data_IF_344217673233
#
_entry.id   IF_344217673233
#
_cell.length_a   1.000
_cell.length_b   1.000
_cell.length_c   1.000
_cell.angle_alpha   90.00
_cell.angle_beta   90.00
_cell.angle_gamma   90.00
#
_symmetry.space_group_name_H-M   'P 1'
#
loop_
_entity.id
_entity.type
_entity.pdbx_description
1 polymer ?
#
# COMPACT_ATOMS: atom_id res chain seq x y z
N UNK A 1 13.17 2.81 -25.48
CA UNK A 1 14.71 3.26 -25.01
C UNK A 1 15.22 2.42 -26.25
N UNK A 2 14.77 1.13 -26.40
CA UNK A 2 16.34 -0.04 -27.04
C UNK A 2 15.46 0.31 -28.74
N UNK A 3 14.66 0.60 -29.26
CA UNK A 3 14.36 0.86 -30.56
C UNK A 3 14.53 1.71 -31.18
N UNK A 4 14.31 3.04 -30.59
CA UNK A 4 14.73 4.03 -31.04
C UNK A 4 15.13 5.04 -30.37
N UNK A 5 16.39 4.45 -29.68
CA UNK A 5 17.53 5.74 -29.26
C UNK A 5 16.97 6.91 -28.36
N UNK A 6 15.46 7.32 -28.50
CA UNK A 6 15.05 8.26 -27.52
C UNK A 6 15.17 8.11 -25.75
N UNK A 7 15.78 7.37 -25.76
CA UNK A 7 16.33 7.75 -23.92
C UNK A 7 15.40 7.96 -22.61
N UNK A 8 15.77 9.04 -22.22
CA UNK A 8 14.30 9.35 -21.30
C UNK A 8 13.34 9.71 -21.86
N UNK A 9 13.26 10.58 -23.14
CA UNK A 9 12.34 10.82 -23.89
C UNK A 9 11.35 10.01 -24.25
N UNK A 10 11.89 8.58 -24.83
CA UNK A 10 11.20 7.47 -25.12
C UNK A 10 10.25 7.32 -23.52
N UNK A 11 10.93 6.70 -22.44
CA UNK A 11 10.19 6.53 -21.71
C UNK A 11 8.92 7.55 -20.78
N UNK A 12 9.41 8.70 -21.51
CA UNK A 12 8.64 10.11 -21.17
C UNK A 12 7.07 9.82 -22.03
N UNK A 13 7.30 9.69 -23.12
CA UNK A 13 6.26 9.58 -24.04
C UNK A 13 5.30 8.62 -23.95
N UNK A 14 6.13 7.07 -24.11
CA UNK A 14 5.43 5.65 -23.40
C UNK A 14 4.76 5.67 -22.31
N UNK A 15 4.69 6.71 -21.06
CA UNK A 15 4.18 6.73 -20.04
C UNK A 15 2.81 7.90 -20.91
N UNK A 16 3.05 8.41 -21.28
CA UNK A 16 1.65 9.44 -21.61
C UNK A 16 1.19 8.91 -22.23
N UNK A 17 1.50 8.03 -23.22
CA UNK A 17 0.49 6.87 -24.29
C UNK A 17 -0.06 5.72 -23.86
N UNK A 18 0.68 5.27 -22.45
CA UNK A 18 -0.51 4.62 -21.60
C UNK A 18 -1.40 5.27 -20.69
N UNK A 19 -1.30 6.25 -20.35
CA UNK A 19 -2.01 6.82 -19.57
C UNK A 19 -3.26 7.31 -20.16
N UNK A 20 -3.39 8.10 -22.01
CA UNK A 20 -3.80 8.18 -23.06
C UNK A 20 -4.67 6.95 -23.25
N UNK A 21 -4.19 5.82 -23.69
CA UNK A 21 -5.26 4.44 -23.64
C UNK A 21 -6.04 4.33 -22.29
N UNK A 22 -5.51 4.53 -21.06
CA UNK A 22 -6.12 4.18 -20.29
C UNK A 22 -7.37 5.60 -19.85
N UNK A 23 -7.24 6.28 -20.06
CA UNK A 23 -8.25 7.23 -20.04
C UNK A 23 -9.28 6.95 -20.86
N UNK A 24 -9.27 6.85 -22.52
CA UNK A 24 -9.87 6.28 -23.47
C UNK A 24 -10.37 5.23 -23.27
N UNK A 25 -10.22 4.23 -22.93
CA UNK A 25 -10.89 2.66 -22.49
C UNK A 25 -11.78 3.12 -21.35
N UNK A 26 -11.30 4.06 -20.26
CA UNK A 26 -12.11 4.69 -19.98
C UNK A 26 -13.51 5.61 -19.88
N UNK A 27 -13.39 6.33 -20.62
CA UNK A 27 -14.22 7.36 -21.34
C UNK A 27 -15.38 5.90 -22.32
N UNK A 28 -14.80 5.43 -22.91
CA UNK A 28 -15.36 4.89 -23.84
C UNK A 28 -16.53 3.50 -23.24
N UNK A 29 -15.91 3.21 -21.97
CA UNK A 29 -16.89 2.31 -21.08
C UNK A 29 -17.72 2.67 -20.24
N UNK A 30 -17.59 4.31 -19.90
CA UNK A 30 -18.60 4.96 -19.62
C UNK A 30 -19.93 5.20 -20.69
N UNK A 31 -19.76 5.76 -21.84
CA UNK A 31 -19.90 6.00 -22.67
C UNK A 31 -21.41 4.74 -23.19
N UNK A 32 -20.20 3.46 -23.15
CA UNK A 32 -20.96 2.24 -23.30
C UNK A 32 -22.51 1.74 -22.60
N UNK A 33 -23.28 2.36 -21.73
CA UNK A 33 -24.37 2.60 -20.75
C UNK A 33 -23.76 0.95 -19.93
N UNK A 34 -23.03 0.44 -19.63
CA UNK A 34 -22.31 -0.46 -18.98
C UNK A 34 -22.46 -0.02 -16.91
N UNK A 35 -21.91 1.16 -17.03
CA UNK A 35 -21.91 1.51 -15.77
C UNK A 35 -23.56 2.01 -15.32
N UNK A 36 -22.90 2.09 -14.01
CA UNK A 36 -24.08 2.51 -13.10
C UNK A 36 -23.70 4.59 -12.88
N UNK A 37 -22.77 4.49 -13.70
CA UNK A 37 -22.52 5.97 -13.05
C UNK A 37 -22.52 6.14 -14.45
N UNK A 38 -22.75 7.62 -14.32
CA UNK A 38 -22.85 8.80 -15.21
C UNK A 38 -22.01 9.80 -15.35
N UNK A 39 -21.12 9.83 -16.90
CA UNK A 39 -20.38 11.33 -16.98
C UNK A 39 -21.05 12.26 -17.65
N UNK A 40 -22.14 12.16 -17.57
CA UNK A 40 -22.81 13.51 -18.31
C UNK A 40 -22.56 14.83 -17.84
N UNK A 41 -22.37 16.09 -18.15
CA UNK A 41 -22.19 17.65 -17.41
C UNK A 41 -23.39 17.71 -16.58
N UNK A 42 -24.77 17.73 -17.22
CA UNK A 42 -25.82 18.08 -17.06
C UNK A 42 -26.32 17.11 -15.62
N UNK A 43 -25.54 16.28 -15.08
CA UNK A 43 -25.49 15.61 -13.61
C UNK A 43 -24.20 15.72 -12.63
N UNK A 44 -23.32 17.03 -12.81
CA UNK A 44 -22.43 17.96 -12.25
C UNK A 44 -23.44 18.48 -11.10
N UNK A 45 -23.48 18.28 -9.94
CA UNK A 45 -23.70 19.07 -9.10
C UNK A 45 -22.91 19.49 -7.86
N UNK A 46 -22.92 20.56 -7.33
CA UNK A 46 -22.26 21.27 -6.51
C UNK A 46 -23.11 21.47 -4.47
N UNK A 47 -24.73 20.85 -5.01
CA UNK A 47 -25.61 20.80 -4.25
C UNK A 47 -25.19 19.47 -2.82
N UNK A 48 -25.83 20.04 -2.18
CA UNK A 48 -26.02 18.71 -0.53
C UNK A 48 -24.72 18.41 -0.27
N UNK A 49 -24.05 19.33 -0.26
CA UNK A 49 -22.69 19.17 0.47
C UNK A 49 -21.30 17.97 -0.07
N UNK A 50 -21.94 17.70 -1.41
CA UNK A 50 -20.88 16.88 -2.63
C UNK A 50 -19.38 17.29 -2.12
N UNK A 51 -19.29 18.74 -2.23
CA UNK A 51 -17.92 18.83 -2.51
C UNK A 51 -17.49 19.00 -1.31
N UNK A 52 -17.78 19.01 -0.30
CA UNK A 52 -17.72 18.89 1.49
C UNK A 52 -17.54 17.22 1.60
N UNK A 53 -17.87 16.22 1.52
CA UNK A 53 -17.71 15.02 1.52
C UNK A 53 -16.63 14.26 0.62
N UNK A 54 -16.12 14.78 -0.45
CA UNK A 54 -15.14 14.48 -1.43
C UNK A 54 -13.87 14.98 -0.68
N UNK A 55 -13.97 16.22 -0.35
CA UNK A 55 -12.82 16.79 0.32
C UNK A 55 -12.65 16.11 1.48
N UNK A 56 -13.66 15.95 2.47
CA UNK A 56 -13.41 15.37 3.75
C UNK A 56 -12.68 13.76 3.25
N UNK A 57 -12.56 13.43 2.25
CA UNK A 57 -11.98 12.11 2.34
C UNK A 57 -10.66 12.31 1.37
N UNK A 58 -11.13 13.13 0.25
CA UNK A 58 -9.38 13.55 -0.44
C UNK A 58 -8.56 14.09 0.32
N UNK A 59 -8.82 15.06 1.35
CA UNK A 59 -7.84 15.68 1.78
C UNK A 59 -6.75 15.03 2.73
N UNK A 60 -7.76 13.63 3.56
CA UNK A 60 -6.31 12.92 3.95
C UNK A 60 -5.63 12.29 3.52
N UNK A 61 -6.26 11.73 2.28
CA UNK A 61 -5.85 10.65 1.41
C UNK A 61 -4.49 11.24 0.86
N UNK A 62 -4.74 12.74 -0.18
CA UNK A 62 -3.74 13.08 -0.08
C UNK A 62 -2.66 13.84 0.86
N UNK A 63 -3.27 13.77 1.58
CA UNK A 63 -2.23 14.06 3.12
C UNK A 63 -1.47 12.69 3.15
N UNK A 64 -1.66 11.38 3.26
CA UNK A 64 -1.03 10.23 3.26
C UNK A 64 0.10 10.41 1.91
N UNK A 65 -0.65 10.16 0.58
CA UNK A 65 0.54 10.47 -0.22
C UNK A 65 1.90 11.71 -0.50
N UNK A 66 1.12 13.14 0.31
CA UNK A 66 2.68 14.02 0.73
C UNK A 66 3.52 13.20 1.37
N UNK A 67 2.80 12.56 2.48
CA UNK A 67 4.18 12.27 3.65
C UNK A 67 5.04 10.86 3.02
N UNK A 68 4.34 10.27 2.14
CA UNK A 68 5.42 9.07 1.63
C UNK A 68 6.12 9.77 0.46
N UNK A 69 5.84 10.73 -0.53
CA UNK A 69 6.90 11.76 -0.99
C UNK A 69 7.86 12.42 -0.25
N UNK A 70 7.46 12.74 0.80
CA UNK A 70 8.30 13.37 1.16
C UNK A 70 9.23 12.61 2.53
N UNK A 71 8.80 11.21 3.03
CA UNK A 71 9.30 10.21 3.56
C UNK A 71 10.46 10.09 2.33
N UNK A 72 10.24 9.78 1.43
CA UNK A 72 10.75 9.31 -0.01
C UNK A 72 12.15 10.16 -0.24
N UNK A 73 12.02 11.42 -0.24
CA UNK A 73 13.18 12.88 -0.26
C UNK A 73 14.14 12.71 1.02
N UNK A 74 13.51 12.28 2.47
CA UNK A 74 14.34 12.15 3.26
C UNK A 74 15.43 11.31 3.33
N UNK A 75 14.93 9.96 2.62
CA UNK A 75 15.89 8.31 2.56
C UNK A 75 16.50 8.79 1.59
N UNK A 76 16.51 9.14 0.40
CA UNK A 76 17.14 9.82 -0.64
C UNK A 76 18.34 10.56 -0.09
N UNK A 77 18.02 11.29 0.72
CA UNK A 77 18.93 12.31 1.01
C UNK A 77 20.11 11.83 2.00
N UNK A 78 19.25 11.22 3.12
CA UNK A 78 20.12 10.53 4.13
C UNK A 78 21.08 9.48 3.12
N UNK A 79 20.32 8.90 2.34
CA UNK A 79 21.41 7.66 2.21
C UNK A 79 22.91 8.54 0.90
N UNK A 80 22.42 9.55 0.16
CA UNK A 80 22.77 10.48 -0.40
C UNK A 80 24.84 11.08 -0.05
N UNK A 81 24.15 11.06 0.98
CA UNK A 81 25.70 11.47 2.37
C UNK A 81 26.58 9.99 2.46
N UNK A 82 26.17 8.82 1.56
CA UNK A 82 26.97 7.44 2.01
C UNK A 82 27.53 7.67 0.81
N UNK A 83 27.20 7.77 -0.84
CA UNK A 83 27.78 8.00 -1.81
C UNK A 83 26.61 7.89 -3.20
N UNK A 84 27.01 7.92 -4.33
CA UNK A 84 25.70 7.32 -5.41
C UNK A 84 25.71 6.00 -5.31
N UNK A 85 26.60 4.94 -5.12
CA UNK A 85 26.39 3.84 -5.12
C UNK A 85 25.51 3.18 -4.15
N UNK A 86 25.52 3.62 -3.03
CA UNK A 86 24.39 3.37 -1.89
C UNK A 86 23.07 3.40 -2.28
N UNK A 87 22.93 4.68 -3.14
CA UNK A 87 21.92 5.56 -3.13
C UNK A 87 21.32 4.61 -4.49
N UNK A 88 21.87 4.27 -5.67
CA UNK A 88 21.77 3.12 -7.17
C UNK A 88 21.04 1.95 -6.27
N UNK A 89 21.99 1.52 -5.18
CA UNK A 89 21.54 0.32 -4.50
C UNK A 89 20.43 0.05 -3.68
N UNK A 90 20.34 1.24 -2.78
CA UNK A 90 19.03 1.42 -2.21
C UNK A 90 17.75 1.46 -3.17
N UNK A 91 17.90 2.37 -4.74
CA UNK A 91 16.86 2.29 -5.43
C UNK A 91 16.00 1.50 -5.67
N UNK A 92 16.82 0.41 -6.53
CA UNK A 92 16.96 -1.11 -6.30
C UNK A 92 16.10 -1.66 -5.98
N UNK A 93 16.85 -1.89 -4.62
CA UNK A 93 16.66 -2.21 -3.71
C UNK A 93 14.77 -2.24 -3.10
N UNK A 94 14.76 -1.10 -3.36
CA UNK A 94 12.95 -0.85 -3.23
C UNK A 94 12.16 -1.35 -4.97
N UNK A 95 13.02 -0.95 -5.36
CA UNK A 95 12.17 -1.86 -6.46
C UNK A 95 11.14 -2.96 -6.79
N UNK A 96 12.20 -4.00 -6.20
CA UNK A 96 12.33 -5.11 -5.86
C UNK A 96 11.03 -5.48 -4.59
N UNK A 97 11.20 -4.62 -3.51
CA UNK A 97 9.97 -4.75 -2.73
C UNK A 97 8.81 -4.39 -3.14
N UNK A 98 8.48 -3.07 -4.28
CA UNK A 98 7.64 -2.95 -4.86
C UNK A 98 6.64 -4.15 -5.45
N UNK A 99 7.06 -4.41 -5.92
CA UNK A 99 6.65 -5.80 -6.67
C UNK A 99 6.28 -6.72 -5.78
N UNK A 100 6.53 -7.28 -4.82
CA UNK A 100 5.77 -7.71 -4.01
C UNK A 100 4.78 -7.19 -2.96
N UNK A 101 4.69 -5.53 -2.60
CA UNK A 101 3.88 -4.69 -2.52
C UNK A 101 2.35 -4.38 -3.13
N UNK A 102 2.85 -3.93 -4.50
CA UNK A 102 1.81 -4.34 -5.61
C UNK A 102 1.17 -5.68 -6.16
N UNK A 103 1.41 -6.75 -5.75
CA UNK A 103 0.72 -7.82 -5.71
C UNK A 103 -0.19 -7.63 -4.02
N UNK A 104 0.31 -7.59 -2.93
CA UNK A 104 -0.05 -7.47 -1.75
C UNK A 104 -1.49 -6.30 -1.70
N UNK A 105 -1.36 -5.06 -2.66
CA UNK A 105 -2.13 -4.19 -2.50
C UNK A 105 -3.35 -4.55 -3.44
N UNK A 106 -2.96 -5.21 -4.72
CA UNK A 106 -4.25 -6.01 -5.65
C UNK A 106 -5.24 -7.11 -4.87
N UNK A 107 -4.44 -7.67 -3.80
CA UNK A 107 -5.21 -8.53 -3.07
C UNK A 107 -6.08 -7.95 -2.24
N UNK A 108 -5.84 -6.87 -1.37
CA UNK A 108 -6.48 -5.96 -0.23
C UNK A 108 -7.50 -5.71 -1.05
N UNK A 109 -7.25 -5.01 -2.14
CA UNK A 109 -8.05 -4.03 -2.46
C UNK A 109 -9.70 -4.50 -3.35
N UNK A 110 -9.12 -5.99 -3.81
CA UNK A 110 -9.78 -7.31 -4.57
C UNK A 110 -10.99 -7.60 -3.08
N UNK A 111 -10.46 -7.85 -2.32
CA UNK A 111 -11.34 -8.15 -1.18
C UNK A 111 -12.08 -7.39 -0.45
N UNK A 112 -12.01 -6.06 -0.71
CA UNK A 112 -12.41 -4.68 0.11
C UNK A 112 -13.87 -4.53 -0.52
N UNK A 113 -14.33 -4.80 -1.65
CA UNK A 113 -15.59 -4.59 -2.05
C UNK A 113 -16.48 -5.88 -1.48
N UNK A 114 -16.15 -6.90 -1.46
CA UNK A 114 -16.83 -7.65 -0.42
C UNK A 114 -17.16 -8.08 1.02
N UNK A 115 -15.73 -6.99 1.94
CA UNK A 115 -16.21 -7.01 3.16
C UNK A 115 -17.10 -5.97 3.16
N UNK A 116 -16.84 -5.08 2.45
CA UNK A 116 -18.14 -3.62 2.14
C UNK A 116 -19.64 -4.51 1.95
N UNK A 117 -19.40 -5.29 1.34
CA UNK A 117 -20.88 -5.92 1.18
C UNK A 117 -21.15 -6.84 2.56
N UNK A 118 -20.20 -7.35 3.07
CA UNK A 118 -20.64 -8.19 3.92
C UNK A 118 -20.84 -7.15 5.45
N UNK A 119 -20.39 -5.94 5.82
CA UNK A 119 -20.45 -5.16 6.77
C UNK A 119 -22.31 -4.29 6.04
N UNK A 120 -22.27 -3.77 4.85
CA UNK A 120 -23.48 -3.09 4.79
C UNK A 120 -24.68 -4.06 4.83
N UNK A 121 -24.50 -5.48 4.86
CA UNK A 121 -26.03 -6.36 4.73
C UNK A 121 -25.89 -6.95 6.20
N UNK A 122 -25.16 -6.50 6.98
CA UNK A 122 -24.97 -6.72 8.45
C UNK A 122 -24.50 -8.24 8.66
N UNK A 123 -23.75 -9.11 7.88
CA UNK A 123 -23.18 -10.47 7.78
C UNK A 123 -22.22 -10.53 8.23
N UNK A 124 -22.30 -10.42 9.80
CA UNK A 124 -20.95 -10.45 10.66
C UNK A 124 -20.19 -12.05 10.71
N UNK A 125 -20.79 -12.92 10.81
CA UNK A 125 -20.04 -14.25 10.28
C UNK A 125 -19.76 -14.61 9.12
N UNK A 126 -20.32 -14.33 8.22
CA UNK A 126 -19.60 -14.26 6.93
C UNK A 126 -18.32 -12.79 6.70
N UNK A 127 -18.74 -11.84 7.04
CA UNK A 127 -17.27 -11.27 6.99
C UNK A 127 -15.95 -11.57 8.18
N UNK A 128 -16.11 -12.26 9.12
CA UNK A 128 -15.03 -12.83 9.51
C UNK A 128 -14.57 -14.15 8.98
N UNK A 129 -14.92 -14.83 8.42
CA UNK A 129 -15.20 -15.98 7.60
C UNK A 129 -14.21 -15.67 6.60
N UNK A 130 -14.72 -14.45 5.66
CA UNK A 130 -13.95 -13.69 4.56
C UNK A 130 -12.81 -12.88 5.07
N UNK A 131 -12.49 -12.70 6.37
CA UNK A 131 -11.23 -11.97 7.34
C UNK A 131 -10.29 -12.79 7.38
N UNK A 132 -10.60 -13.61 7.55
CA UNK A 132 -10.36 -15.01 8.70
C UNK A 132 -9.13 -15.61 7.27
N UNK A 133 -10.02 -15.86 6.49
CA UNK A 133 -9.58 -16.52 4.69
C UNK A 133 -8.62 -15.54 4.09
N UNK A 134 -9.13 -14.25 4.07
CA UNK A 134 -8.40 -13.07 3.57
C UNK A 134 -7.11 -13.04 4.30
N UNK A 135 -6.95 -13.23 5.39
CA UNK A 135 -5.87 -12.98 6.30
C UNK A 135 -4.49 -13.95 5.59
N UNK A 136 -5.02 -15.26 5.93
CA UNK A 136 -4.48 -16.85 5.73
C UNK A 136 -3.77 -16.74 4.14
N UNK A 137 -4.57 -16.39 3.16
CA UNK A 137 -4.23 -16.34 1.35
C UNK A 137 -3.25 -15.12 1.26
N UNK A 138 -3.46 -13.69 1.63
CA UNK A 138 -2.42 -12.64 1.75
C UNK A 138 -0.90 -13.00 2.74
N UNK A 139 -1.41 -13.63 3.28
CA UNK A 139 -0.05 -14.11 4.24
C UNK A 139 1.01 -15.10 3.87
N UNK A 140 -0.10 -15.93 2.86
CA UNK A 140 0.57 -17.32 2.33
C UNK A 140 1.31 -16.74 0.77
N UNK A 141 0.43 -15.79 0.23
CA UNK A 141 0.87 -14.84 -0.96
C UNK A 141 2.21 -14.37 -1.07
N UNK A 142 2.37 -13.30 0.28
CA UNK A 142 3.44 -12.32 0.58
C UNK A 142 4.40 -12.83 0.99
N UNK A 143 4.37 -14.44 1.52
CA UNK A 143 5.32 -15.42 1.68
C UNK A 143 5.97 -15.75 1.13
N UNK A 144 4.85 -16.59 -0.31
CA UNK A 144 5.57 -16.80 -1.49
C UNK A 144 6.54 -15.88 -2.41
N UNK A 145 6.28 -14.54 -2.28
CA UNK A 145 6.16 -13.85 -3.03
C UNK A 145 7.71 -13.29 -2.87
N UNK A 146 7.89 -12.85 -1.32
CA UNK A 146 9.00 -13.05 -0.62
C UNK A 146 10.29 -14.08 -0.64
N UNK A 147 9.98 -15.09 -0.21
CA UNK A 147 11.04 -16.36 -0.62
C UNK A 147 11.30 -16.14 -2.26
N UNK A 148 10.18 -16.34 -2.90
CA UNK A 148 10.86 -16.12 -4.86
C UNK A 148 12.20 -15.04 -4.71
N UNK A 149 11.57 -13.95 -3.90
CA UNK A 149 12.45 -12.75 -4.64
C UNK A 149 13.67 -12.63 -3.43
N UNK A 150 13.56 -13.60 -2.59
CA UNK A 150 14.93 -13.16 -1.30
C UNK A 150 15.93 -14.53 -2.25
N UNK A 151 15.29 -15.54 -2.91
CA UNK A 151 16.13 -16.78 -3.41
C UNK A 151 16.48 -16.09 -4.75
N UNK A 152 16.22 -15.10 -5.58
CA UNK A 152 16.35 -14.68 -6.95
C UNK A 152 17.07 -12.94 -6.68
N UNK A 153 17.15 -12.87 -5.55
CA UNK A 153 17.69 -11.44 -5.53
C UNK A 153 19.04 -11.15 -5.87
N UNK A 154 19.55 -11.80 -6.03
CA UNK A 154 21.39 -11.73 -7.12
C UNK A 154 21.00 -11.48 -8.28
N UNK A 155 20.03 -12.34 -9.46
CA UNK A 155 19.99 -12.58 -10.14
C UNK A 155 18.91 -11.46 -10.76
N UNK A 156 17.70 -10.62 -9.39
CA UNK A 156 17.13 -9.53 -10.20
C UNK A 156 17.73 -7.69 -9.58
N UNK A 157 18.80 -8.22 -9.50
CA UNK A 157 19.44 -7.05 -9.04
C UNK A 157 20.50 -6.99 -10.52
N UNK A 158 20.89 -8.23 -10.63
CA UNK A 158 22.39 -8.20 -12.04
C UNK A 158 21.42 -7.24 -13.26
N UNK A 159 19.87 -7.96 -13.11
CA UNK A 159 19.37 -7.00 -14.72
C UNK A 159 19.28 -5.36 -14.09
N UNK A 160 19.27 -5.09 -13.54
CA UNK A 160 19.43 -3.72 -12.97
C UNK A 160 21.09 -2.75 -13.05
N UNK A 161 21.65 -3.75 -11.97
CA UNK A 161 22.95 -3.11 -11.83
C UNK A 161 24.00 -3.83 -12.46
N UNK A 162 25.07 -3.41 -13.13
CA UNK A 162 26.16 -3.93 -13.40
C UNK A 162 27.47 -3.85 -12.79
N UNK A 163 27.51 -2.85 -12.33
CA UNK A 163 28.72 -2.38 -11.35
C UNK A 163 28.68 -2.56 -9.84
N UNK A 164 29.92 -3.73 -9.45
CA UNK A 164 30.16 -4.35 -8.47
C UNK A 164 29.53 -3.64 -7.14
N UNK A 165 30.04 -2.52 -7.15
CA UNK A 165 29.91 -1.86 -5.51
C UNK A 165 28.15 -1.68 -5.50
N UNK A 166 27.82 -1.40 -6.13
CA UNK A 166 26.47 -0.74 -6.37
C UNK A 166 25.65 -1.95 -5.95
N UNK A 167 25.85 -2.94 -6.89
CA UNK A 167 25.15 -4.54 -6.98
C UNK A 167 25.16 -5.11 -5.33
N UNK A 168 26.29 -4.89 -4.45
CA UNK A 168 26.76 -5.32 -3.48
C UNK A 168 25.63 -4.62 -2.18
N UNK A 169 25.70 -2.90 -2.46
CA UNK A 169 24.59 -2.50 -1.39
C UNK A 169 22.71 -2.80 -2.18
N UNK A 170 22.65 -3.30 -3.24
CA UNK A 170 21.60 -3.41 -3.67
C UNK A 170 20.79 -4.84 -3.34
N UNK A 171 21.78 -5.77 -2.94
CA UNK A 171 21.61 -7.32 -2.71
C UNK A 171 21.62 -7.66 -1.38
N UNK A 172 22.20 -6.82 0.00
CA UNK A 172 22.31 -6.22 0.72
C UNK A 172 20.89 -5.62 1.58
N UNK A 173 20.53 -4.18 0.88
CA UNK A 173 19.58 -4.01 1.03
C UNK A 173 18.08 -4.38 1.00
N UNK A 174 18.30 -5.18 -0.70
CA UNK A 174 17.07 -5.91 -0.58
C UNK A 174 16.35 -7.04 0.02
N UNK A 175 17.78 -8.01 0.67
CA UNK A 175 17.73 -8.66 1.77
C UNK A 175 16.89 -8.01 2.99
N UNK A 176 17.39 -7.36 3.51
CA UNK A 176 16.97 -6.44 4.70
C UNK A 176 15.84 -6.09 4.15
N UNK A 177 15.46 -5.46 3.48
CA UNK A 177 13.58 -4.70 2.97
C UNK A 177 12.87 -6.36 2.79
N UNK A 178 12.85 -7.19 2.03
CA UNK A 178 12.26 -8.43 2.01
C UNK A 178 12.27 -8.90 3.65
N UNK A 179 12.95 -9.09 4.60
CA UNK A 179 13.10 -9.80 5.84
C UNK A 179 11.67 -9.44 6.34
N UNK A 180 10.90 -8.24 6.32
CA UNK A 180 9.83 -7.88 6.54
C UNK A 180 8.47 -7.95 5.51
N UNK A 181 8.87 -8.40 4.30
CA UNK A 181 7.87 -8.31 3.14
C UNK A 181 6.82 -9.02 3.07
N UNK A 182 6.97 -10.38 3.79
CA UNK A 182 5.85 -11.46 4.42
C UNK A 182 4.37 -10.76 4.79
N UNK A 183 5.04 -10.09 5.68
CA UNK A 183 3.73 -8.84 6.64
C UNK A 183 2.94 -7.95 5.97
N UNK A 184 3.09 -7.74 4.58
CA UNK A 184 2.83 -6.74 3.49
C UNK A 184 1.02 -7.33 3.36
N UNK A 185 1.26 -8.45 3.34
CA UNK A 185 -0.55 -9.42 2.87
C UNK A 185 -1.19 -9.13 4.00
N UNK A 186 -0.98 -8.97 5.14
CA UNK A 186 -1.86 -8.54 6.12
C UNK A 186 -2.09 -7.60 6.85
N UNK A 187 -0.93 -6.26 6.43
CA UNK A 187 -1.13 -5.28 6.54
C UNK A 187 -2.38 -4.43 5.46
N UNK A 188 -1.87 -5.12 4.24
CA UNK A 188 -2.90 -4.33 3.06
C UNK A 188 -4.30 -5.05 3.34
N UNK A 189 -4.36 -6.20 3.23
CA UNK A 189 -6.25 -6.57 4.10
C UNK A 189 -6.13 -5.86 5.42
N UNK A 190 -5.87 -5.94 6.57
CA UNK A 190 -6.73 -5.14 8.05
C UNK A 190 -6.56 -3.99 7.37
N UNK A 191 -5.76 -2.80 6.76
CA UNK A 191 -6.05 -1.46 6.40
C UNK A 191 -7.31 -1.52 5.43
N UNK A 192 -7.62 -2.34 4.25
CA UNK A 192 -8.20 -2.54 3.20
C UNK A 192 -9.99 -2.60 4.52
N UNK A 193 -9.61 -3.84 5.10
CA UNK A 193 -11.05 -4.24 6.07
C UNK A 193 -11.50 -2.98 6.61
N UNK A 194 -10.66 -1.94 7.30
CA UNK A 194 -11.00 -0.91 8.30
C UNK A 194 -12.03 0.65 7.18
N UNK A 195 -10.98 0.49 5.83
CA UNK A 195 -11.52 1.45 4.75
C UNK A 195 -13.07 0.74 4.24
N UNK A 196 -13.14 -0.58 4.40
CA UNK A 196 -14.63 -1.27 3.48
C UNK A 196 -15.41 -1.31 5.39
N UNK A 197 -14.70 -1.21 6.17
CA UNK A 197 -15.87 -0.60 7.67
C UNK A 197 -16.61 1.23 7.87
N UNK A 198 -15.95 1.44 6.68
CA UNK A 198 -16.02 2.58 7.00
C UNK A 198 -15.02 3.37 7.92
N UNK A 199 -14.47 2.95 8.52
CA UNK A 199 -13.43 3.24 9.67
C UNK A 199 -12.34 4.13 9.33
N UNK A 200 -12.25 5.53 8.24
CA UNK A 200 -11.89 6.32 7.21
C UNK A 200 -11.06 7.02 8.39
N UNK A 201 -11.04 7.31 9.35
CA UNK A 201 -9.66 7.89 10.18
C UNK A 201 -8.97 6.83 11.10
N UNK A 202 -9.33 5.72 11.34
CA UNK A 202 -8.45 4.68 11.85
C UNK A 202 -7.09 4.34 10.37
N UNK A 203 -8.02 4.20 9.40
CA UNK A 203 -7.23 3.65 8.26
C UNK A 203 -6.02 4.67 7.61
N UNK A 204 -6.59 6.36 7.73
CA UNK A 204 -5.84 7.37 7.53
C UNK A 204 -4.85 7.21 9.14
N UNK A 205 -4.90 7.07 9.90
CA UNK A 205 -3.81 6.79 11.33
C UNK A 205 -2.75 6.14 10.84
N UNK A 206 -3.10 4.83 10.42
CA UNK A 206 -2.26 3.22 10.01
C UNK A 206 -1.60 3.99 8.23
N UNK A 207 -1.74 4.85 7.37
CA UNK A 207 -1.04 5.08 6.27
C UNK A 207 -0.09 6.42 7.07
N UNK A 208 -0.42 7.28 7.74
CA UNK A 208 0.44 8.13 8.03
C UNK A 208 1.53 7.79 9.28
N UNK A 209 1.21 6.90 10.17
CA UNK A 209 1.96 6.02 10.98
C UNK A 209 2.87 5.25 10.26
N UNK A 210 2.53 4.50 9.19
CA UNK A 210 3.40 4.04 8.56
C UNK A 210 4.55 4.68 7.42
N UNK A 211 4.16 5.75 7.39
CA UNK A 211 4.89 6.48 5.76
C UNK A 211 5.55 7.38 6.79
N UNK A 212 5.23 7.68 8.04
CA UNK A 212 5.55 9.11 8.54
C UNK A 212 5.76 8.89 9.61
N UNK A 213 4.93 8.97 10.44
CA UNK A 213 4.68 8.88 12.39
C UNK A 213 6.29 8.10 12.76
N UNK A 214 5.98 6.59 12.30
CA UNK A 214 6.74 5.57 12.77
C UNK A 214 8.16 5.83 11.38
N UNK A 215 7.91 5.46 10.68
CA UNK A 215 9.18 5.55 10.10
C UNK A 215 10.58 6.51 9.97
N UNK A 216 9.70 7.98 9.46
CA UNK A 216 10.92 8.94 9.85
C UNK A 216 11.79 9.33 11.03
N UNK A 217 11.23 9.03 11.99
CA UNK A 217 11.96 8.89 13.43
C UNK A 217 12.70 7.57 13.48
N UNK A 218 12.35 6.37 13.29
CA UNK A 218 12.96 5.33 13.15
C UNK A 218 14.31 5.40 11.94
N UNK A 219 14.43 6.54 10.64
CA UNK A 219 15.08 6.84 10.25
C UNK A 219 16.35 7.32 10.95
N UNK A 220 16.16 8.74 11.53
CA UNK A 220 17.17 9.07 12.36
C UNK A 220 18.02 8.15 13.39
N UNK A 221 16.73 7.56 14.30
CA UNK A 221 17.57 6.63 15.71
C UNK A 221 18.28 5.63 15.08
N UNK A 222 18.06 4.84 13.61
CA UNK A 222 18.58 3.80 13.29
C UNK A 222 20.00 3.76 12.16
N UNK A 223 19.79 5.08 12.06
CA UNK A 223 21.11 6.09 10.90
C UNK A 223 22.22 6.12 12.12
N UNK A 224 21.85 6.62 13.69
CA UNK A 224 22.54 7.18 14.52
C UNK A 224 23.02 5.90 15.13
N UNK A 225 22.37 5.06 15.44
CA UNK A 225 22.83 3.39 15.92
C UNK A 225 23.82 2.60 14.79
N UNK A 226 23.08 2.95 13.81
CA UNK A 226 23.99 1.46 12.69
C UNK A 226 24.58 2.12 11.46
N UNK A 227 24.31 3.34 11.07
CA UNK A 227 24.55 3.83 9.73
C UNK A 227 24.11 3.73 8.91
N UNK A 228 24.48 3.25 7.45
CA UNK A 228 23.92 3.11 6.67
C UNK A 228 23.29 1.65 6.64
N UNK A 229 23.14 0.98 7.37
CA UNK A 229 22.37 -0.41 7.37
C UNK A 229 21.34 0.10 8.09
N UNK A 230 21.44 1.02 9.23
CA UNK A 230 20.01 1.32 9.77
C UNK A 230 19.01 2.57 8.88
N UNK A 231 19.32 2.90 8.17
CA UNK A 231 18.35 3.37 6.56
C UNK A 231 17.57 2.31 6.45
N UNK A 232 18.49 1.16 6.16
CA UNK A 232 17.79 -0.33 5.39
C UNK A 232 16.81 -0.66 6.62
N UNK A 233 16.82 -0.75 7.33
CA UNK A 233 15.96 -1.28 8.77
C UNK A 233 15.07 -0.50 9.53
N UNK A 234 15.19 0.58 8.50
CA UNK A 234 14.19 1.93 9.38
C UNK A 234 13.14 1.02 8.77
N UNK A 235 12.50 0.83 7.52
CA UNK A 235 11.40 0.56 7.06
C UNK A 235 11.09 -1.00 7.36
N UNK A 236 12.13 -2.09 7.58
CA UNK A 236 11.07 -3.08 8.62
C UNK A 236 10.60 -2.90 9.68
N UNK A 237 11.70 -1.80 10.74
CA UNK A 237 10.66 -1.62 11.60
C UNK A 237 9.52 -1.04 11.67
N UNK A 238 9.20 0.40 10.60
CA UNK A 238 8.27 0.76 10.74
C UNK A 238 7.52 -0.49 10.29
N UNK A 239 7.49 -1.37 9.20
CA UNK A 239 6.46 -2.11 8.69
C UNK A 239 5.94 -3.25 9.86
N UNK A 240 6.85 -3.68 10.92
CA UNK A 240 6.24 -4.72 11.69
C UNK A 240 5.80 -3.49 13.09
N UNK A 241 5.83 -2.44 13.31
CA UNK A 241 5.19 -1.49 14.54
C UNK A 241 3.84 -1.47 13.80
N UNK A 242 4.06 -0.60 12.24
CA UNK A 242 2.38 -0.24 11.70
C UNK A 242 1.46 -1.59 11.71
N UNK A 243 2.46 -3.23 11.28
CA UNK A 243 1.29 -4.36 11.30
C UNK A 243 0.65 -4.31 13.01
N UNK A 244 1.15 -4.52 13.59
CA UNK A 244 1.04 -4.16 14.98
C UNK A 244 -0.13 -3.04 15.48
N UNK A 245 0.28 -1.87 14.76
CA UNK A 245 -1.03 -0.90 15.28
C UNK A 245 -2.29 -1.15 14.07
N UNK A 246 -2.12 -1.37 13.17
CA UNK A 246 -3.65 -1.42 12.08
C UNK A 246 -4.09 -3.25 12.98
N UNK A 247 -3.36 -4.76 13.59
CA UNK A 247 -3.77 -5.36 14.21
C UNK A 247 -4.92 -4.82 15.67
N UNK A 248 -4.42 -4.10 16.11
CA UNK A 248 -4.97 -3.11 17.67
C UNK A 248 -6.28 -2.43 17.23
N UNK A 249 -6.21 -1.69 15.92
CA UNK A 249 -7.22 -0.79 15.54
C UNK A 249 -8.41 -1.32 15.00
N UNK A 250 -8.11 -2.52 14.20
CA UNK A 250 -8.92 -3.66 13.36
C UNK A 250 -9.56 -4.25 14.75
N UNK A 251 -9.23 -4.93 15.57
CA UNK A 251 -9.73 -5.66 16.66
C UNK A 251 -10.42 -4.32 17.69
N UNK A 252 -10.30 -3.43 17.60
CA UNK A 252 -11.01 -2.36 18.70
C UNK A 252 -12.12 -1.65 17.58
N UNK A 253 -12.16 -2.05 16.14
CA UNK A 253 -13.24 -1.36 15.68
C UNK A 253 -14.04 -2.37 15.32
N UNK A 254 -13.58 -3.45 14.87
CA UNK A 254 -14.50 -4.81 14.92
C UNK A 254 -15.43 -4.56 16.11
N UNK A 255 -14.49 -4.84 17.22
CA UNK A 255 -15.37 -4.81 18.78
C UNK A 255 -16.30 -3.72 18.95
N UNK A 256 -16.14 -2.64 18.18
CA UNK A 256 -17.30 -1.36 18.71
C UNK A 256 -18.21 -1.82 17.79
N UNK A 257 -18.27 -2.16 16.22
CA UNK A 257 -19.26 -2.53 15.70
C UNK A 257 -20.22 -3.46 15.85
N UNK A 258 -20.00 -4.45 16.29
CA UNK A 258 -20.46 -5.89 17.24
C UNK A 258 -21.29 -5.44 18.14
N UNK A 259 -21.03 -4.63 18.90
CA UNK A 259 -21.42 -3.60 20.43
C UNK A 259 -22.35 -2.68 19.88
N UNK A 260 -22.21 -2.16 18.94
CA UNK A 260 -23.17 -1.07 18.19
C UNK A 260 -24.68 -2.02 17.71
N UNK A 261 -24.11 -2.84 17.33
CA UNK A 261 -25.19 -3.97 16.43
C UNK A 261 -25.85 -4.82 17.03
N UNK A 262 -25.19 -5.01 18.36
CA UNK A 262 -26.04 -5.87 19.52
C UNK A 262 -26.88 -5.01 19.98
N UNK A 263 -26.79 -3.62 20.15
CA UNK A 263 -27.92 -2.76 20.92
C UNK A 263 -29.16 -2.43 19.72
N UNK A 264 -28.11 -2.28 18.39
CA UNK A 264 -29.56 -2.09 17.56
C UNK A 264 -30.43 -2.54 16.80
N UNK A 265 -30.17 -4.16 17.10
CA UNK A 265 -30.85 -5.52 16.62
C UNK A 265 -31.80 -6.35 18.02
N UNK A 266 -31.85 -5.40 19.44
CA UNK A 266 -32.63 -5.54 20.24
C UNK A 266 -33.07 -7.09 20.30
N UNK A 267 -31.49 -7.58 20.42
CA UNK A 267 -31.81 -9.34 20.71
C UNK A 267 -31.55 -10.35 19.55
N UNK A 268 -31.80 -9.82 18.39
CA UNK A 268 -31.70 -10.85 17.23
C UNK A 268 -30.05 -11.61 17.39
N UNK A 269 -30.82 -12.87 17.56
CA UNK A 269 -30.13 -14.30 18.05
C UNK A 269 -28.68 -14.86 17.22
N UNK A 270 -28.00 -14.25 17.97
CA UNK A 270 -26.58 -15.39 17.28
C UNK A 270 -27.06 -16.87 17.18
N UNK A 271 -28.01 -17.23 16.32
CA UNK A 271 -28.13 -18.33 15.45
C UNK A 271 -26.74 -19.22 15.62
N UNK A 272 -26.26 -20.33 15.87
CA UNK A 272 -25.24 -21.27 16.42
C UNK A 272 -24.80 -21.95 14.80
#
# INVERSE_FOLDING_TARGET
ILGFGWNIAGAAIATVIGNIVGAGYYILYFKGGKSSLSIQVKDFTTRNRVCSSVLAIGIPASLGSLLMSVSQIIVNSLIAEFGDMALAGMGVAMKITMITGMICIGFGQGIQPLLGYCVGAGMWRRFKQVMKCSILCSFGLSAVMTIICYFFVNQIVSVFLTEASAFNYAARFARILLCTSFLFGMFYVLSNALQAMGAATEALIINLSRQGIIYIPSLFLLKMAIGLDGLAWAQPVADILSTGLVAILYIRTVRKMEYNCSILSGGCQMES
#
